data_IF_725029089734
#
_entry.id   IF_725029089734
#
_cell.length_a   1.000
_cell.length_b   1.000
_cell.length_c   1.000
_cell.angle_alpha   90.00
_cell.angle_beta   90.00
_cell.angle_gamma   90.00
#
_symmetry.space_group_name_H-M   'P 1'
#
loop_
_entity.id
_entity.type
_entity.pdbx_description
1 polymer ?
#
# COMPACT_ATOMS: atom_id res chain seq x y z
N UNK A 1 34.75 40.47 -44.91
CA UNK A 1 33.21 40.77 -44.39
C UNK A 1 32.97 39.53 -43.77
N UNK A 2 32.97 39.12 -42.31
CA UNK A 2 32.92 37.92 -41.56
C UNK A 2 31.60 36.85 -41.85
N UNK A 3 31.27 35.91 -41.42
CA UNK A 3 29.83 34.99 -41.22
C UNK A 3 30.63 33.96 -40.18
N UNK A 4 30.85 34.45 -38.86
CA UNK A 4 30.97 33.22 -38.14
C UNK A 4 29.36 32.34 -38.43
N UNK A 5 29.21 31.30 -37.94
CA UNK A 5 28.13 30.31 -38.41
C UNK A 5 28.63 29.69 -36.54
N UNK A 6 27.69 30.72 -35.36
CA UNK A 6 27.42 29.90 -34.66
C UNK A 6 26.75 28.56 -34.61
N UNK A 7 27.56 27.45 -34.63
CA UNK A 7 26.61 26.04 -33.91
C UNK A 7 25.82 26.04 -32.89
N UNK A 8 24.67 26.24 -32.68
CA UNK A 8 24.13 26.24 -31.02
C UNK A 8 23.74 24.46 -31.45
N UNK A 9 24.75 23.86 -30.61
CA UNK A 9 24.72 22.61 -29.91
C UNK A 9 23.52 22.41 -28.85
N UNK A 10 22.59 22.40 -29.85
CA UNK A 10 20.61 21.77 -29.15
C UNK A 10 21.19 20.38 -28.16
N UNK A 11 21.55 20.61 -27.04
CA UNK A 11 22.19 19.31 -26.07
C UNK A 11 20.23 19.12 -25.74
N UNK A 12 19.69 18.05 -26.48
CA UNK A 12 18.92 17.24 -25.86
C UNK A 12 19.13 16.36 -24.41
N UNK A 13 18.76 17.39 -23.34
CA UNK A 13 19.23 16.34 -22.11
C UNK A 13 17.85 15.08 -21.90
N UNK A 14 18.40 14.34 -22.81
CA UNK A 14 17.69 13.22 -22.39
C UNK A 14 17.55 12.50 -21.08
N UNK A 15 16.48 12.58 -20.53
CA UNK A 15 15.99 12.25 -19.34
C UNK A 15 16.13 11.24 -18.99
N UNK A 16 17.48 10.21 -18.65
CA UNK A 16 17.49 8.80 -18.95
C UNK A 16 16.46 8.40 -17.44
N UNK A 17 15.30 8.20 -18.16
CA UNK A 17 13.89 7.28 -17.22
C UNK A 17 14.58 5.47 -17.40
N UNK A 18 13.90 4.67 -16.42
CA UNK A 18 14.14 3.55 -16.85
C UNK A 18 12.60 3.17 -17.04
N UNK A 19 11.75 2.68 -18.19
CA UNK A 19 10.59 2.24 -18.69
C UNK A 19 10.38 0.94 -18.35
N UNK A 20 9.24 0.17 -17.09
CA UNK A 20 8.82 -0.42 -16.78
C UNK A 20 7.03 -0.53 -18.02
N UNK A 21 6.30 -1.67 -18.17
CA UNK A 21 5.61 -1.49 -19.14
C UNK A 21 4.44 -2.85 -18.48
N UNK A 22 3.19 -2.61 -18.29
CA UNK A 22 2.45 -3.19 -17.87
C UNK A 22 1.71 -4.49 -18.53
N UNK A 23 2.62 -5.09 -19.25
CA UNK A 23 2.20 -6.28 -20.49
C UNK A 23 1.42 -6.97 -19.38
N UNK A 24 0.42 -7.03 -19.56
CA UNK A 24 -0.84 -8.70 -19.09
C UNK A 24 -0.98 -9.18 -18.19
N UNK A 25 -0.06 -8.00 -16.80
CA UNK A 25 0.18 -8.24 -15.56
C UNK A 25 -0.65 -7.67 -14.57
N UNK A 26 -0.96 -8.20 -13.47
CA UNK A 26 -1.72 -6.84 -12.64
C UNK A 26 -0.99 -5.78 -12.33
N UNK A 27 -0.52 -5.14 -12.75
CA UNK A 27 0.52 -4.06 -12.32
C UNK A 27 1.62 -4.47 -12.27
N UNK A 28 3.52 -3.60 -11.77
CA UNK A 28 4.51 -3.42 -12.01
C UNK A 28 4.88 -3.95 -10.56
N UNK A 29 5.11 -4.99 -10.61
CA UNK A 29 5.99 -5.99 -9.30
C UNK A 29 7.37 -5.04 -8.75
N UNK A 30 7.31 -4.47 -7.72
CA UNK A 30 8.34 -3.66 -6.85
C UNK A 30 9.13 -4.14 -7.09
N UNK A 31 9.43 -5.54 -6.95
CA UNK A 31 11.03 -5.96 -6.90
C UNK A 31 11.80 -6.10 -7.88
N UNK A 32 10.76 -5.94 -9.06
CA UNK A 32 11.74 -5.86 -10.34
C UNK A 32 12.00 -4.46 -10.56
N UNK A 33 11.37 -3.27 -10.16
CA UNK A 33 12.03 -2.01 -10.41
C UNK A 33 12.89 -1.75 -9.57
N UNK A 34 13.21 -2.28 -8.00
CA UNK A 34 14.61 -1.96 -7.26
C UNK A 34 15.75 -1.71 -7.92
N UNK A 35 15.70 -2.67 -9.07
CA UNK A 35 17.39 -2.53 -9.44
C UNK A 35 17.64 -1.52 -10.83
N UNK A 36 16.73 -0.85 -10.96
CA UNK A 36 16.74 0.14 -12.31
C UNK A 36 18.02 1.03 -12.14
N UNK A 37 19.32 0.94 -12.85
CA UNK A 37 19.91 1.57 -13.15
C UNK A 37 20.30 3.26 -13.15
N UNK A 38 18.70 3.54 -13.34
CA UNK A 38 18.60 5.02 -13.75
C UNK A 38 18.20 5.53 -12.63
N UNK A 39 17.97 6.97 -12.00
CA UNK A 39 18.02 7.86 -11.12
C UNK A 39 15.72 7.75 -10.93
N UNK A 40 15.28 7.49 -12.14
CA UNK A 40 13.70 7.16 -12.12
C UNK A 40 13.38 6.07 -12.58
N UNK A 41 12.29 5.75 -12.38
CA UNK A 41 11.92 4.43 -13.32
C UNK A 41 9.71 5.36 -13.66
N UNK A 42 9.89 4.52 -14.89
CA UNK A 42 8.61 4.81 -15.32
C UNK A 42 7.68 3.97 -15.50
N UNK A 43 6.50 4.30 -15.12
CA UNK A 43 5.48 2.89 -15.29
C UNK A 43 4.95 3.56 -16.48
N UNK A 44 4.56 2.50 -17.32
CA UNK A 44 3.96 2.46 -18.21
C UNK A 44 2.85 1.87 -18.81
N UNK A 45 1.65 2.04 -19.37
CA UNK A 45 0.86 1.44 -19.83
C UNK A 45 0.97 0.65 -20.71
N UNK A 46 0.20 -0.49 -21.08
CA UNK A 46 0.49 -1.80 -22.46
C UNK A 46 0.55 -0.83 -23.36
N UNK A 47 -0.15 0.54 -24.23
CA UNK A 47 0.13 1.34 -25.27
C UNK A 47 1.55 1.94 -24.70
N UNK A 48 2.60 1.88 -23.58
CA UNK A 48 3.51 2.39 -23.90
C UNK A 48 3.45 3.99 -23.50
N UNK A 49 2.44 4.33 -22.83
CA UNK A 49 1.93 5.68 -22.00
C UNK A 49 2.46 5.40 -20.90
N UNK A 50 3.76 7.04 -20.89
CA UNK A 50 4.60 7.06 -19.23
C UNK A 50 2.97 7.84 -18.04
N UNK A 51 2.36 6.46 -17.14
CA UNK A 51 1.43 7.17 -16.32
C UNK A 51 1.89 7.50 -15.10
N UNK A 52 3.32 7.38 -15.06
CA UNK A 52 3.82 8.08 -13.60
C UNK A 52 5.48 7.80 -13.58
N UNK A 53 6.07 8.70 -12.95
CA UNK A 53 7.68 8.87 -13.36
C UNK A 53 7.75 9.03 -11.48
N UNK A 54 8.49 7.58 -11.26
CA UNK A 54 9.19 8.21 -9.44
C UNK A 54 10.86 7.76 -9.33
N UNK A 55 11.41 8.76 -8.04
CA UNK A 55 12.32 8.27 -8.32
C UNK A 55 13.01 6.76 -7.52
N UNK A 56 14.12 6.27 -8.53
CA UNK A 56 14.12 5.08 -8.20
C UNK A 56 14.32 4.83 -6.57
N UNK A 57 14.84 5.35 -5.70
CA UNK A 57 15.05 5.61 -4.04
C UNK A 57 13.57 5.57 -3.72
N UNK A 58 12.52 5.85 -4.28
CA UNK A 58 11.16 5.63 -3.50
C UNK A 58 10.42 4.02 -3.47
N UNK A 59 11.28 3.68 -4.87
CA UNK A 59 10.64 2.42 -5.12
C UNK A 59 11.94 1.25 -4.50
N UNK A 60 12.99 2.00 -3.74
CA UNK A 60 13.86 1.17 -3.22
C UNK A 60 13.43 1.31 -2.22
N UNK A 61 12.94 1.83 -1.37
CA UNK A 61 12.68 2.75 0.09
C UNK A 61 10.91 1.43 0.29
N UNK A 62 10.21 1.75 -0.59
CA UNK A 62 9.01 1.28 -0.72
C UNK A 62 9.13 -0.15 -0.37
N UNK A 63 10.36 -0.95 -0.84
CA UNK A 63 10.44 -2.37 -1.25
C UNK A 63 11.05 -2.59 0.19
N UNK A 64 12.02 -2.25 0.98
CA UNK A 64 12.64 -1.98 1.96
C UNK A 64 11.37 -1.77 3.15
N UNK A 65 10.39 -1.41 3.36
CA UNK A 65 9.27 -1.19 3.82
C UNK A 65 8.37 -2.35 3.92
N UNK A 66 8.04 -2.87 2.87
CA UNK A 66 8.06 -3.92 2.54
C UNK A 66 8.19 -5.45 2.94
N UNK A 67 9.15 -5.82 2.65
CA UNK A 67 10.27 -6.60 3.16
C UNK A 67 10.23 -6.71 4.91
N UNK A 68 10.49 -5.60 5.69
CA UNK A 68 10.49 -5.39 6.96
C UNK A 68 9.75 -5.71 7.56
N UNK A 69 8.04 -5.21 7.11
CA UNK A 69 6.79 -5.30 7.38
C UNK A 69 6.37 -6.59 7.36
N UNK A 70 6.26 -7.15 5.85
CA UNK A 70 6.15 -8.42 5.96
C UNK A 70 7.12 -9.93 6.84
N UNK A 71 8.19 -9.28 7.30
CA UNK A 71 8.87 -10.17 7.74
C UNK A 71 8.13 -10.10 8.95
N UNK A 72 8.16 -8.92 9.73
CA UNK A 72 7.34 -8.81 11.52
C UNK A 72 5.58 -9.23 11.45
N UNK A 73 5.30 -9.15 10.50
CA UNK A 73 4.09 -9.96 10.13
C UNK A 73 4.00 -11.31 9.91
N UNK A 74 4.92 -12.12 9.75
CA UNK A 74 5.50 -13.55 9.19
C UNK A 74 4.16 -14.06 8.33
N UNK A 75 4.57 -13.17 7.27
CA UNK A 75 3.50 -13.36 5.81
C UNK A 75 4.41 -12.99 4.84
N UNK A 76 4.06 -14.10 3.38
CA UNK A 76 4.74 -13.86 2.16
C UNK A 76 4.07 -13.56 1.36
N UNK A 77 4.43 -11.82 0.83
CA UNK A 77 3.21 -11.55 -0.18
C UNK A 77 4.56 -10.69 -0.51
N UNK A 78 3.79 -10.32 -2.52
CA UNK A 78 4.16 -10.03 -3.62
C UNK A 78 4.15 -8.53 -3.55
N UNK A 79 4.97 -7.23 -3.71
CA UNK A 79 4.52 -5.47 -3.68
C UNK A 79 4.16 -5.19 -5.53
N UNK A 80 2.96 -5.02 -5.71
CA UNK A 80 2.76 -4.97 -6.91
C UNK A 80 2.02 -2.75 -6.52
N UNK A 81 2.66 -2.47 -7.79
CA UNK A 81 2.19 -1.06 -7.95
C UNK A 81 1.05 -1.25 -9.07
N UNK A 82 -0.27 -0.59 -9.28
CA UNK A 82 -1.44 -1.27 -9.68
C UNK A 82 -1.88 -0.25 -10.48
N UNK A 83 -2.51 -0.03 -12.05
CA UNK A 83 -3.26 1.54 -12.51
C UNK A 83 -4.35 1.55 -11.36
N UNK A 84 -4.66 2.60 -11.83
CA UNK A 84 -6.05 3.46 -11.10
C UNK A 84 -5.45 4.61 -10.29
N UNK A 85 -6.15 5.69 -10.59
CA UNK A 85 -6.47 7.08 -10.50
C UNK A 85 -6.80 7.34 -9.00
N UNK A 86 -7.33 6.94 -8.72
CA UNK A 86 -8.17 7.43 -7.61
C UNK A 86 -7.70 6.20 -6.53
N UNK A 87 -7.48 6.97 -4.91
CA UNK A 87 -6.05 6.28 -3.88
C UNK A 87 -6.97 4.94 -3.57
N UNK A 88 -6.10 3.76 -3.18
CA UNK A 88 -6.41 2.39 -3.29
C UNK A 88 -5.25 1.65 -2.66
N UNK A 89 -5.40 0.84 -2.00
CA UNK A 89 -4.42 0.00 -1.54
C UNK A 89 -5.14 -1.08 -1.22
N UNK A 90 -4.68 -2.54 -1.08
CA UNK A 90 -5.62 -4.13 -1.25
C UNK A 90 -4.41 -5.35 -0.98
N UNK A 91 -5.13 -6.24 0.01
CA UNK A 91 -4.53 -6.96 0.04
C UNK A 91 -5.36 -8.44 -0.62
N UNK A 92 -4.41 -9.37 -1.74
CA UNK A 92 -5.22 -10.12 -2.03
C UNK A 92 -4.50 -11.63 -2.54
N UNK A 93 -5.44 -12.24 -3.83
CA UNK A 93 -4.63 -13.03 -4.16
C UNK A 93 -4.51 -13.21 -5.66
N UNK A 94 -3.07 -13.33 -6.47
CA UNK A 94 -2.91 -13.47 -7.86
C UNK A 94 -2.19 -15.12 -7.94
N UNK A 95 -2.72 -15.67 -8.54
CA UNK A 95 -2.01 -16.71 -9.30
C UNK A 95 -1.95 -17.88 -8.11
N UNK A 96 -2.38 -17.81 -7.00
CA UNK A 96 -2.31 -18.26 -5.72
C UNK A 96 -1.50 -17.63 -4.79
N UNK A 97 -0.78 -16.89 -5.17
CA UNK A 97 0.17 -15.98 -4.41
C UNK A 97 -0.32 -14.84 -3.48
N UNK A 98 0.14 -14.57 -2.42
CA UNK A 98 -0.37 -13.65 -2.02
C UNK A 98 0.45 -11.94 -2.10
N UNK A 99 -0.34 -11.06 -2.31
CA UNK A 99 0.01 -9.54 -2.74
C UNK A 99 -0.77 -8.60 -1.96
N UNK A 100 0.53 -7.85 -2.01
CA UNK A 100 -0.06 -6.29 -1.81
C UNK A 100 -0.24 -5.14 -3.10
N UNK A 101 -1.65 -4.66 -3.00
CA UNK A 101 -1.55 -3.59 -4.57
C UNK A 101 -1.47 -2.68 -3.79
N UNK A 102 -1.34 -1.21 -4.42
CA UNK A 102 -0.76 0.01 -3.83
C UNK A 102 -1.01 0.69 -5.51
N UNK A 103 -2.16 1.41 -5.90
CA UNK A 103 -2.33 2.20 -7.10
C UNK A 103 -1.67 3.41 -7.09
N UNK A 104 -1.39 3.94 -8.53
CA UNK A 104 -0.83 5.19 -9.10
C UNK A 104 -1.74 6.25 -8.12
N UNK A 105 -3.09 6.24 -7.66
CA UNK A 105 -3.84 7.28 -6.74
C UNK A 105 -2.88 7.30 -5.71
N UNK A 106 -2.50 6.44 -4.52
CA UNK A 106 -2.24 6.00 -3.55
C UNK A 106 -0.85 6.78 -3.95
N UNK A 107 0.25 6.33 -4.46
CA UNK A 107 1.52 6.37 -4.94
C UNK A 107 2.05 8.08 -4.97
N UNK A 108 0.68 8.62 -5.99
CA UNK A 108 0.83 9.94 -5.86
C UNK A 108 0.34 10.80 -4.76
N UNK A 109 -0.57 10.66 -3.80
CA UNK A 109 -1.09 10.76 -2.36
C UNK A 109 0.18 11.07 -1.86
N UNK A 110 0.64 9.53 -1.83
CA UNK A 110 2.05 9.23 -0.51
C UNK A 110 3.82 10.40 -0.71
N UNK A 111 3.53 10.08 -2.17
CA UNK A 111 5.29 10.58 -2.51
C UNK A 111 6.35 10.21 -2.06
N UNK A 112 7.00 10.27 -1.72
CA UNK A 112 8.32 10.31 -0.93
C UNK A 112 8.13 10.28 0.13
N UNK A 113 7.73 9.94 0.77
CA UNK A 113 7.53 9.51 2.88
C UNK A 113 7.35 8.52 3.01
N UNK A 114 8.51 7.43 2.88
CA UNK A 114 8.56 6.07 3.22
C UNK A 114 8.12 5.71 4.41
N UNK A 115 7.73 6.33 5.32
CA UNK A 115 6.83 5.76 6.84
C UNK A 115 5.26 5.80 6.66
N UNK A 116 4.96 6.51 5.50
CA UNK A 116 3.38 6.57 5.32
C UNK A 116 3.13 5.15 4.32
N UNK A 117 4.26 5.14 3.65
CA UNK A 117 4.50 3.80 2.85
C UNK A 117 4.05 2.67 3.67
N UNK A 118 5.11 2.80 4.98
CA UNK A 118 5.25 1.65 5.63
C UNK A 118 3.93 1.54 6.31
N UNK A 119 3.21 2.72 7.08
CA UNK A 119 1.81 2.24 7.29
C UNK A 119 0.67 1.79 6.69
N UNK A 120 0.76 2.13 5.35
CA UNK A 120 -0.13 1.46 4.54
C UNK A 120 -0.14 0.03 4.37
N UNK A 121 1.59 -0.24 4.28
CA UNK A 121 1.85 -1.45 4.40
C UNK A 121 1.36 -2.50 5.36
N UNK A 122 2.21 -1.91 6.34
CA UNK A 122 1.59 -2.53 8.19
C UNK A 122 0.07 -2.73 7.73
N UNK A 123 -0.88 -1.88 7.77
CA UNK A 123 -2.29 -2.20 7.51
C UNK A 123 -2.98 -3.08 6.93
N UNK A 124 -2.17 -3.58 5.58
CA UNK A 124 -2.68 -4.52 4.46
C UNK A 124 -2.41 -6.11 4.89
N UNK A 125 -0.73 -5.65 5.62
CA UNK A 125 0.08 -6.93 6.31
C UNK A 125 -1.18 -7.75 7.23
N UNK A 126 -1.37 -6.38 8.08
CA UNK A 126 -1.80 -6.84 9.81
C UNK A 126 -3.38 -7.60 8.59
N UNK A 127 -3.87 -7.03 7.84
CA UNK A 127 -4.95 -7.93 6.91
C UNK A 127 -5.24 -9.48 7.09
N UNK A 128 -3.65 -9.49 6.45
CA UNK A 128 -3.42 -10.87 6.47
C UNK A 128 -2.56 -11.58 7.25
N UNK A 129 -1.81 -10.65 8.11
CA UNK A 129 -1.70 -12.06 9.15
C UNK A 129 -2.92 -12.24 10.13
N UNK A 130 -3.99 -11.65 10.26
CA UNK A 130 -4.67 -11.86 11.49
C UNK A 130 -5.88 -12.68 10.40
N UNK A 131 -5.55 -12.99 9.66
CA UNK A 131 -6.50 -14.03 8.33
C UNK A 131 -8.22 -13.34 7.81
N UNK A 132 -8.20 -11.85 8.07
CA UNK A 132 -9.22 -11.46 7.13
C UNK A 132 -9.52 -11.42 5.81
N UNK A 133 -8.59 -11.59 5.18
CA UNK A 133 -8.45 -11.64 3.20
C UNK A 133 -8.97 -13.16 3.32
N UNK A 134 -8.67 -14.38 4.28
CA UNK A 134 -9.18 -15.52 3.83
C UNK A 134 -10.08 -15.52 3.79
N UNK A 135 -10.90 -14.72 5.69
CA UNK A 135 -11.85 -14.48 5.59
C UNK A 135 -13.21 -14.19 4.93
N UNK A 136 -12.78 -12.62 4.40
CA UNK A 136 -13.37 -12.07 3.33
C UNK A 136 -13.90 -13.11 1.76
N UNK A 137 -12.86 -13.70 1.42
CA UNK A 137 -12.59 -14.61 0.61
C UNK A 137 -13.51 -15.71 0.29
N UNK A 138 -13.66 -16.72 1.73
CA UNK A 138 -14.62 -17.49 1.48
C UNK A 138 -16.27 -16.83 2.31
N UNK A 139 -16.27 -15.89 2.75
CA UNK A 139 -17.50 -14.57 2.67
C UNK A 139 -18.08 -14.69 1.41
N UNK A 140 -17.37 -14.63 0.08
CA UNK A 140 -17.57 -13.96 -1.40
C UNK A 140 -17.75 -15.25 -1.63
N UNK A 141 -16.72 -16.77 -1.64
CA UNK A 141 -17.49 -17.59 -2.26
C UNK A 141 -18.70 -18.28 -1.92
N UNK A 142 -18.60 -18.39 -0.61
CA UNK A 142 -20.47 -18.45 -0.20
C UNK A 142 -21.56 -18.39 -0.71
N UNK A 143 -21.20 -16.75 -0.52
CA UNK A 143 -22.62 -15.77 -1.14
C UNK A 143 -22.59 -16.50 -2.70
N UNK A 144 -21.62 -15.81 -3.98
CA UNK A 144 -21.73 -16.66 -5.18
C UNK A 144 -21.96 -17.94 -5.39
N UNK A 145 -21.80 -19.08 -4.51
CA UNK A 145 -22.02 -20.43 -4.67
C UNK A 145 -23.60 -20.23 -4.07
N UNK A 146 -24.34 -19.64 -3.05
CA UNK A 146 -25.61 -19.77 -3.19
C UNK A 146 -26.56 -19.00 -4.21
N UNK A 147 -25.98 -17.29 -4.88
CA UNK A 147 -26.68 -16.96 -6.20
C UNK A 147 -26.29 -17.76 -7.07
N UNK A 148 -25.54 -18.67 -7.57
CA UNK A 148 -25.90 -19.37 -8.07
C UNK A 148 -26.67 -21.09 -7.88
N UNK A 149 -26.96 -21.31 -6.90
CA UNK A 149 -28.06 -22.26 -6.39
C UNK A 149 -29.39 -21.69 -6.46
N UNK A 150 -29.59 -20.51 -5.76
CA UNK A 150 -30.80 -19.74 -6.39
C UNK A 150 -30.79 -19.35 -7.99
N UNK A 151 -30.45 -18.76 -8.55
CA UNK A 151 -30.64 -18.22 -9.90
C UNK A 151 -30.81 -19.62 -10.81
N UNK A 152 -30.37 -21.17 -10.49
CA UNK A 152 -30.70 -21.98 -10.72
C UNK A 152 -32.38 -22.77 -10.22
N UNK A 153 -32.50 -22.46 -9.18
CA UNK A 153 -33.81 -22.63 -8.83
C UNK A 153 -34.59 -21.81 -9.24
N UNK A 154 -34.73 -21.05 -9.29
CA UNK A 154 -35.67 -19.49 -9.97
C UNK A 154 -35.79 -19.76 -11.52
N UNK A 155 -34.31 -20.16 -12.24
CA UNK A 155 -34.34 -19.62 -13.50
C UNK A 155 -34.44 -18.44 -13.96
N UNK A 156 -34.29 -17.37 -13.11
CA UNK A 156 -33.86 -15.64 -13.54
C UNK A 156 -31.96 -15.83 -13.33
N UNK A 157 -31.79 -15.75 -14.82
CA UNK A 157 -30.52 -15.62 -15.40
C UNK A 157 -30.49 -14.15 -14.58
N UNK A 158 -29.26 -13.70 -14.08
CA UNK A 158 -28.50 -12.61 -13.58
C UNK A 158 -28.99 -12.12 -12.29
N UNK A 159 -28.42 -12.76 -11.03
CA UNK A 159 -28.11 -12.06 -9.83
C UNK A 159 -26.19 -11.53 -10.20
N UNK A 160 -25.82 -10.35 -10.05
CA UNK A 160 -24.51 -10.31 -10.76
C UNK A 160 -23.46 -10.78 -9.36
N UNK A 161 -22.87 -11.37 -9.62
CA UNK A 161 -22.00 -11.49 -8.57
C UNK A 161 -20.82 -9.98 -8.54
N UNK A 162 -20.47 -10.08 -7.61
CA UNK A 162 -19.58 -9.35 -6.90
C UNK A 162 -18.89 -8.39 -7.83
N UNK A 163 -18.56 -7.40 -8.34
CA UNK A 163 -17.97 -6.11 -8.47
C UNK A 163 -16.61 -6.26 -9.63
N UNK A 164 -17.02 -5.36 -10.28
CA UNK A 164 -16.16 -5.31 -11.23
C UNK A 164 -14.09 -5.12 -10.94
N UNK A 165 -13.65 -5.87 -11.51
CA UNK A 165 -11.96 -6.15 -11.75
C UNK A 165 -11.99 -7.59 -12.48
N UNK A 166 -12.70 -8.57 -12.71
CA UNK A 166 -12.33 -9.76 -12.57
C UNK A 166 -12.01 -10.08 -14.08
N UNK A 167 -12.00 -9.02 -14.81
CA UNK A 167 -11.28 -9.15 -16.64
C UNK A 167 -9.64 -8.96 -16.34
N UNK A 168 -9.21 -8.74 -15.12
CA UNK A 168 -7.30 -9.17 -14.86
C UNK A 168 -7.21 -9.77 -14.26
N UNK A 169 -7.80 -11.13 -14.18
CA UNK A 169 -8.06 -12.53 -13.82
C UNK A 169 -7.18 -12.31 -11.62
N UNK A 170 -7.51 -11.34 -11.00
CA UNK A 170 -7.51 -11.38 -9.90
C UNK A 170 -9.00 -11.63 -9.34
N UNK A 171 -8.97 -12.41 -8.20
CA UNK A 171 -9.95 -12.64 -7.24
C UNK A 171 -9.91 -11.19 -6.11
N UNK A 172 -10.09 -10.17 -6.68
CA UNK A 172 -10.51 -8.88 -5.86
C UNK A 172 -11.59 -9.39 -4.63
N UNK A 173 -11.05 -9.70 -3.37
CA UNK A 173 -12.31 -9.31 -2.95
C UNK A 173 -12.49 -8.03 -2.45
N UNK A 174 -13.65 -7.70 -2.75
CA UNK A 174 -13.98 -6.52 -2.67
C UNK A 174 -14.75 -6.55 -0.94
N UNK A 175 -13.34 -6.51 -0.58
CA UNK A 175 -13.32 -7.04 1.18
C UNK A 175 -13.92 -5.25 1.83
N UNK A 176 -15.39 -5.37 2.10
CA UNK A 176 -15.69 -4.07 2.82
C UNK A 176 -15.22 -5.05 4.59
N UNK A 177 -14.12 -4.62 4.91
CA UNK A 177 -13.72 -5.43 6.10
C UNK A 177 -14.82 -4.96 7.76
N UNK A 178 -14.80 -4.96 8.66
CA UNK A 178 -15.86 -4.98 9.67
C UNK A 178 -14.67 -3.91 10.66
N UNK A 179 -15.80 -3.10 11.22
CA UNK A 179 -15.01 -2.12 11.69
C UNK A 179 -14.09 -2.81 13.21
N UNK A 180 -14.20 -3.78 13.76
CA UNK A 180 -13.30 -5.16 14.22
C UNK A 180 -12.54 -5.24 13.57
N UNK A 181 -12.10 -5.78 12.35
CA UNK A 181 -11.38 -6.14 11.54
C UNK A 181 -10.35 -4.67 11.60
N UNK A 182 -10.65 -4.08 10.81
CA UNK A 182 -9.67 -2.33 10.76
C UNK A 182 -9.08 -1.75 12.15
N UNK A 183 -10.09 -2.03 12.83
CA UNK A 183 -9.15 -1.66 14.55
C UNK A 183 -8.05 -2.84 14.97
N UNK A 184 -8.24 -3.97 14.29
CA UNK A 184 -6.96 -5.03 14.56
C UNK A 184 -6.27 -5.08 13.50
N UNK A 185 -6.39 -4.49 12.75
CA UNK A 185 -5.34 -4.13 11.79
C UNK A 185 -4.79 -2.72 11.95
N UNK A 186 -5.67 -1.85 12.42
CA UNK A 186 -4.54 -0.60 12.80
C UNK A 186 -3.74 -0.79 14.14
N UNK A 187 -4.31 -1.60 15.01
CA UNK A 187 -3.77 -1.85 16.27
C UNK A 187 -2.08 -2.58 16.25
N UNK A 188 -2.36 -3.26 15.02
CA UNK A 188 -1.27 -4.47 14.61
C UNK A 188 -0.08 -4.01 13.66
N UNK A 189 -0.96 -3.18 12.68
CA UNK A 189 0.18 -1.88 12.16
C UNK A 189 1.04 -0.98 12.77
N UNK A 190 0.38 -0.55 13.62
CA UNK A 190 1.61 0.62 15.00
C UNK A 190 2.34 -0.32 15.48
N UNK A 191 2.41 -1.94 16.16
CA UNK A 191 3.18 -2.43 15.94
C UNK A 191 4.23 -2.80 15.35
N UNK A 192 3.42 -3.15 14.18
CA UNK A 192 5.10 -3.52 12.69
C UNK A 192 6.12 -2.15 12.66
N UNK A 193 5.31 -0.73 12.49
CA UNK A 193 6.22 0.52 12.45
C UNK A 193 6.48 0.38 13.81
N UNK A 194 6.77 0.23 15.21
CA UNK A 194 6.91 0.53 16.00
C UNK A 194 8.84 -0.16 16.04
N UNK A 195 8.24 -1.71 15.69
CA UNK A 195 9.18 -2.49 15.96
C UNK A 195 10.25 -2.16 14.47
N UNK A 196 10.11 -1.96 13.54
CA UNK A 196 10.52 -1.44 12.24
C UNK A 196 11.33 -0.51 12.19
N UNK A 197 11.45 0.51 13.16
CA UNK A 197 11.98 2.11 13.04
C UNK A 197 10.98 2.69 12.08
N UNK A 198 9.96 2.49 11.84
CA UNK A 198 9.14 3.70 10.64
C UNK A 198 8.54 4.34 12.40
N UNK A 199 8.58 5.32 12.08
CA UNK A 199 7.02 6.53 12.62
C UNK A 199 5.51 6.25 12.48
N UNK A 200 5.07 5.59 13.81
CA UNK A 200 3.79 5.50 13.52
C UNK A 200 2.61 6.51 13.67
N UNK A 201 3.08 7.70 13.95
CA UNK A 201 2.36 9.20 13.49
C UNK A 201 1.83 9.26 12.03
N UNK A 202 2.68 8.12 10.94
CA UNK A 202 2.79 8.27 9.47
C UNK A 202 1.12 8.12 9.30
N UNK A 203 0.93 6.72 10.34
CA UNK A 203 -0.74 6.49 9.85
C UNK A 203 -1.66 7.31 9.56
N UNK A 204 -1.42 8.33 11.25
CA UNK A 204 -2.70 9.54 11.13
C UNK A 204 -2.37 10.41 9.82
N UNK A 205 -0.86 10.54 9.68
CA UNK A 205 -0.65 11.71 8.52
C UNK A 205 -1.48 10.81 7.02
N UNK A 206 -1.32 9.83 6.71
CA UNK A 206 -2.05 9.28 5.66
C UNK A 206 -3.22 9.51 5.42
N UNK A 207 -4.26 8.83 6.99
CA UNK A 207 -5.67 9.73 7.01
C UNK A 207 -6.29 10.53 7.14
N UNK A 208 -5.12 11.78 7.82
CA UNK A 208 -5.61 12.94 7.18
C UNK A 208 -5.63 13.68 5.55
N UNK A 209 -4.52 12.25 4.97
CA UNK A 209 -3.96 13.28 3.27
C UNK A 209 -5.37 12.27 2.81
N UNK A 210 -5.90 10.80 3.03
CA UNK A 210 -7.35 10.61 2.35
C UNK A 210 -8.28 11.28 2.78
N UNK A 211 -8.53 11.73 4.09
CA UNK A 211 -9.49 12.49 4.38
C UNK A 211 -9.84 14.05 3.35
N UNK A 212 -8.84 14.57 2.99
CA UNK A 212 -8.66 15.92 2.40
C UNK A 212 -8.99 15.86 0.90
N UNK A 213 -8.66 14.79 0.35
CA UNK A 213 -9.06 14.32 -1.29
C UNK A 213 -10.29 14.41 -1.13
N UNK A 214 -10.79 15.15 -1.94
CA UNK A 214 -12.16 16.11 -2.81
C UNK A 214 -12.03 15.07 -4.01
N UNK A 215 -12.99 13.83 -4.56
CA UNK A 215 -12.90 13.65 -5.93
C UNK A 215 -14.64 13.33 -6.30
N UNK A 216 -15.00 14.36 -5.47
CA UNK A 216 -16.75 14.56 -5.86
C UNK A 216 -17.47 13.17 -5.52
N UNK A 217 -16.75 12.30 -4.91
CA UNK A 217 -17.28 11.11 -4.38
C UNK A 217 -16.14 10.48 -3.54
N UNK A 218 -16.05 9.30 -2.46
CA UNK A 218 -15.13 8.74 -1.54
C UNK A 218 -14.53 7.97 -2.22
N UNK A 219 -12.98 7.74 -2.35
CA UNK A 219 -12.08 7.14 -2.75
C UNK A 219 -12.56 5.99 -2.63
N UNK A 220 -11.87 4.53 -3.25
CA UNK A 220 -12.58 3.05 -3.53
C UNK A 220 -11.46 2.60 -1.65
N UNK A 221 -10.26 3.17 -1.22
CA UNK A 221 -9.93 3.17 -0.37
C UNK A 221 -10.70 3.37 0.67
N UNK A 222 -11.54 4.42 0.93
CA UNK A 222 -12.76 4.97 1.90
C UNK A 222 -14.07 4.09 2.01
N UNK A 223 -14.03 3.76 1.01
CA UNK A 223 -15.35 2.12 0.76
C UNK A 223 -15.08 1.02 0.92
N UNK A 224 -13.32 0.63 0.87
CA UNK A 224 -13.10 -1.15 1.97
C UNK A 224 -12.42 -0.60 2.96
N UNK A 225 -11.93 0.21 3.65
CA UNK A 225 -11.13 0.81 4.56
C UNK A 225 -11.52 2.14 5.05
N UNK A 226 -13.06 2.35 5.71
CA UNK A 226 -13.62 3.83 5.98
C UNK A 226 -12.54 4.77 6.98
N UNK A 227 -11.70 5.36 6.42
CA UNK A 227 -11.42 6.57 6.93
C UNK A 227 -12.56 7.70 7.83
N UNK A 228 -12.21 7.84 9.22
CA UNK A 228 -12.79 8.76 9.81
C UNK A 228 -12.44 9.15 10.96
N UNK A 229 -12.90 10.73 11.53
CA UNK A 229 -11.87 10.99 12.34
C UNK A 229 -12.25 10.19 13.52
N UNK A 230 -12.96 9.43 14.30
CA UNK A 230 -13.32 7.91 15.18
C UNK A 230 -11.81 7.27 14.84
N UNK A 231 -11.06 7.29 13.55
CA UNK A 231 -9.87 5.61 13.53
C UNK A 231 -8.86 6.75 13.88
N UNK A 232 -8.76 8.05 13.34
CA UNK A 232 -7.77 9.09 13.75
C UNK A 232 -7.49 9.06 15.51
N UNK A 233 -8.40 9.47 16.55
CA UNK A 233 -9.14 9.60 17.80
C UNK A 233 -7.93 7.96 18.06
N UNK A 234 -8.81 7.18 17.89
CA UNK A 234 -8.27 5.83 17.99
C UNK A 234 -6.97 5.37 18.07
N UNK A 235 -6.28 5.80 16.46
CA UNK A 235 -4.65 5.88 16.15
C UNK A 235 -3.74 6.65 17.20
N UNK A 236 -4.10 7.43 17.17
CA UNK A 236 -3.40 8.86 18.53
C UNK A 236 -3.40 7.98 19.84
N UNK A 237 -4.55 7.52 20.32
CA UNK A 237 -4.40 6.47 21.57
C UNK A 237 -3.55 5.50 21.72
N UNK A 238 -3.62 4.59 20.10
CA UNK A 238 -2.86 3.51 20.28
C UNK A 238 -1.45 3.71 19.78
N UNK A 239 -0.92 4.88 19.71
CA UNK A 239 0.47 4.99 19.35
C UNK A 239 0.72 5.19 20.85
N UNK A 240 -0.35 6.64 21.28
CA UNK A 240 0.36 6.78 23.07
C UNK A 240 0.78 5.99 23.94
N UNK A 241 -0.23 4.69 23.98
CA UNK A 241 -0.23 3.30 24.82
C UNK A 241 1.21 2.89 24.08
N UNK A 242 1.44 2.85 23.35
CA UNK A 242 2.49 1.88 22.48
C UNK A 242 3.99 2.71 22.96
N UNK A 243 4.10 3.72 22.67
CA UNK A 243 4.65 4.61 23.64
C UNK A 243 5.23 4.61 25.01
N UNK A 244 3.95 4.46 25.62
CA UNK A 244 4.61 4.18 26.99
C UNK A 244 4.92 2.81 27.36
N UNK A 245 4.03 1.79 26.55
CA UNK A 245 4.94 0.66 27.05
C UNK A 245 6.23 0.65 26.32
N UNK A 246 6.23 0.90 25.45
CA UNK A 246 7.81 0.81 25.06
C UNK A 246 8.88 1.78 26.34
N UNK A 247 8.52 2.88 26.82
CA UNK A 247 9.19 3.46 27.48
C UNK A 247 9.30 3.34 28.86
N UNK A 248 8.03 2.05 29.29
CA UNK A 248 8.16 1.31 30.50
C UNK A 248 9.25 0.54 30.43
N UNK A 249 9.00 -0.50 29.28
CA UNK A 249 10.33 -1.23 28.86
C UNK A 249 11.48 -1.27 28.47
N UNK A 250 12.08 -0.03 28.17
CA UNK A 250 12.96 0.34 28.26
C UNK A 250 13.99 -0.02 29.36
N UNK A 251 15.21 -0.29 29.53
CA UNK A 251 15.97 -0.73 30.87
C UNK A 251 16.40 0.59 31.21
N UNK A 252 16.61 0.81 32.60
CA UNK A 252 16.85 2.84 33.16
C UNK A 252 18.59 2.60 33.11
N UNK A 253 18.82 3.13 31.65
CA UNK A 253 20.28 3.67 31.59
C UNK A 253 20.15 5.47 32.00
N UNK A 254 20.62 5.04 33.44
CA UNK A 254 20.82 6.38 34.00
C UNK A 254 21.32 6.25 35.40
N UNK A 255 21.99 4.76 35.81
CA UNK A 255 22.43 5.07 37.40
C UNK A 255 24.00 4.22 36.80
N UNK A 256 24.92 5.22 36.10
CA UNK A 256 26.28 4.20 36.51
C UNK A 256 27.12 5.30 37.45
N UNK A 257 26.72 5.16 38.42
CA UNK A 257 27.80 5.65 39.55
C UNK A 257 29.09 6.04 39.37
N UNK A 258 28.80 7.52 40.36
CA UNK A 258 30.12 8.61 40.17
C UNK A 258 30.48 8.76 41.55
N UNK A 259 30.60 7.70 42.44
CA UNK A 259 30.85 7.24 44.03
C UNK A 259 32.01 7.38 43.97
N UNK A 260 32.60 6.48 42.93
CA UNK A 260 34.65 6.04 43.15
C UNK A 260 35.25 6.77 42.93
N UNK A 261 35.66 8.18 43.21
CA UNK A 261 37.18 8.46 43.15
C UNK A 261 36.89 9.62 44.51
N UNK A 262 37.80 8.70 45.29
CA UNK A 262 38.28 9.21 46.19
C UNK A 262 39.76 8.71 46.40
#
# INVERSE_FOLDING_TARGET
>A
MARFVRLVILSTACLLAGCAASQGRLGWRVKDLVFSPRATVSLQSADERVLLTLPTKTVQQLMLAHLRISRSANIQTELFIVEGDQPNAFAGIERDQRIIGINLGMVKLIGDDVNEYAALIGHEAAHWAKGHVDSSRLRANTLNALGTLVSAGLGMAGVPAAGALTHLGIELIDATYSRDQEREADAQSIEYLAANGYEPRAAIRLHEKMLKVDYGFRPPFLSSHPSSEERIASLKALIEQNEAKRRSAAPSASQTDSSERK
#
